data_IF_317065798548
#
_entry.id   IF_317065798548
#
_cell.length_a   1.000
_cell.length_b   1.000
_cell.length_c   1.000
_cell.angle_alpha   90.00
_cell.angle_beta   90.00
_cell.angle_gamma   90.00
#
_symmetry.space_group_name_H-M   'P 1'
#
loop_
_entity.id
_entity.type
_entity.pdbx_description
1 polymer ?
#
# COMPACT_ATOMS: atom_id res chain seq x y z
N UNK A 1 9.98 10.29 -41.71
CA UNK A 1 8.74 10.11 -41.00
C UNK A 1 9.11 10.33 -39.73
N UNK A 2 8.40 11.46 -38.81
CA UNK A 2 8.41 11.81 -37.55
C UNK A 2 7.33 11.29 -36.52
N UNK A 3 7.72 10.69 -35.97
CA UNK A 3 7.37 10.13 -34.67
C UNK A 3 6.60 11.18 -33.87
N UNK A 4 5.20 11.41 -34.22
CA UNK A 4 4.34 11.87 -33.21
C UNK A 4 3.95 11.11 -31.79
N UNK A 5 4.52 11.50 -30.46
CA UNK A 5 4.34 11.37 -29.27
C UNK A 5 3.14 11.99 -29.08
N UNK A 6 2.23 11.83 -28.37
CA UNK A 6 1.43 12.65 -27.60
C UNK A 6 1.66 13.61 -26.73
N UNK A 7 1.88 15.32 -26.96
CA UNK A 7 1.82 16.02 -25.85
C UNK A 7 1.40 16.10 -24.35
N UNK A 8 2.13 15.57 -23.65
CA UNK A 8 1.76 16.13 -21.74
C UNK A 8 1.96 14.78 -20.91
N UNK A 9 3.10 13.91 -21.50
CA UNK A 9 3.24 13.18 -20.11
C UNK A 9 4.66 13.79 -19.81
N UNK A 10 4.15 14.98 -18.39
CA UNK A 10 4.84 15.24 -17.30
C UNK A 10 6.16 14.45 -17.08
N UNK A 11 7.62 13.81 -17.38
CA UNK A 11 8.68 13.59 -17.40
C UNK A 11 8.48 12.76 -16.26
N UNK A 12 8.60 11.28 -15.65
CA UNK A 12 8.28 10.99 -14.09
C UNK A 12 9.43 11.62 -13.46
N UNK A 13 9.52 12.04 -12.46
CA UNK A 13 10.39 12.57 -11.25
C UNK A 13 11.10 11.38 -11.33
N UNK A 14 12.80 11.11 -11.46
CA UNK A 14 13.59 10.23 -10.95
C UNK A 14 13.06 9.71 -9.54
N UNK A 15 13.43 8.37 -9.32
CA UNK A 15 12.82 7.87 -7.48
C UNK A 15 13.60 8.73 -6.73
N UNK A 16 14.63 9.03 -6.68
CA UNK A 16 15.11 9.71 -5.78
C UNK A 16 14.72 11.50 -5.44
N UNK A 17 14.27 11.80 -7.01
CA UNK A 17 14.20 13.61 -6.57
C UNK A 17 12.31 12.89 -6.14
N UNK A 18 11.58 12.09 -6.29
CA UNK A 18 10.50 11.86 -5.70
C UNK A 18 10.28 11.37 -4.45
N UNK A 19 11.43 10.44 -3.76
CA UNK A 19 11.72 10.12 -2.34
C UNK A 19 12.24 11.77 -1.66
N UNK A 20 13.17 12.54 -2.17
CA UNK A 20 13.74 13.50 -1.29
C UNK A 20 12.26 14.40 -1.16
N UNK A 21 11.08 14.88 -1.43
CA UNK A 21 10.00 15.49 -1.77
C UNK A 21 9.01 14.61 -0.65
N UNK A 22 9.23 13.64 -0.47
CA UNK A 22 7.99 12.37 0.06
C UNK A 22 8.38 12.70 1.61
N UNK A 23 10.11 12.72 1.98
CA UNK A 23 10.99 13.04 2.93
C UNK A 23 10.56 14.24 3.52
N UNK A 24 10.96 14.94 2.81
CA UNK A 24 10.30 17.17 3.25
C UNK A 24 8.86 16.85 3.93
N UNK A 25 7.98 16.08 3.12
CA UNK A 25 6.75 16.05 3.44
C UNK A 25 6.50 15.42 4.73
N UNK A 26 7.13 14.14 5.25
CA UNK A 26 7.13 13.50 6.23
C UNK A 26 7.87 14.18 7.68
N UNK A 27 9.02 14.99 7.25
CA UNK A 27 9.06 16.02 8.34
C UNK A 27 8.71 17.29 8.61
N UNK A 28 7.96 17.60 7.64
CA UNK A 28 7.09 18.58 7.99
C UNK A 28 5.71 18.55 8.35
N UNK A 29 5.68 17.23 8.36
CA UNK A 29 4.05 16.23 9.26
C UNK A 29 4.34 15.86 10.50
N UNK A 30 5.43 15.79 11.15
CA UNK A 30 6.08 15.56 12.09
C UNK A 30 6.02 13.57 12.20
N UNK A 31 5.67 13.19 11.22
CA UNK A 31 5.94 11.55 10.84
C UNK A 31 7.08 11.10 10.46
N UNK A 32 8.10 11.30 10.88
CA UNK A 32 9.08 10.92 10.96
C UNK A 32 9.30 10.17 12.31
N UNK A 33 9.34 8.81 12.70
CA UNK A 33 9.71 8.68 14.13
C UNK A 33 10.89 7.69 14.66
N UNK A 34 11.31 8.18 15.58
CA UNK A 34 12.66 7.45 16.11
C UNK A 34 12.56 6.04 16.09
N UNK A 35 13.67 5.06 15.91
CA UNK A 35 13.70 3.64 15.99
C UNK A 35 13.06 2.95 16.63
N UNK A 36 12.86 3.68 18.14
CA UNK A 36 12.54 3.33 19.13
C UNK A 36 11.00 3.16 19.66
N UNK A 37 10.14 4.23 18.67
CA UNK A 37 8.77 4.29 18.19
C UNK A 37 8.52 3.30 17.19
N UNK A 38 9.63 3.34 16.03
CA UNK A 38 8.81 2.29 15.07
C UNK A 38 9.10 0.69 15.66
N UNK A 39 9.77 0.42 16.53
CA UNK A 39 9.76 -0.78 17.06
C UNK A 39 8.43 -1.38 17.66
N UNK A 40 7.99 -0.16 18.11
CA UNK A 40 6.37 -0.16 18.97
C UNK A 40 5.09 -0.02 18.17
N UNK A 41 5.44 0.50 16.34
CA UNK A 41 4.25 0.48 15.71
C UNK A 41 3.38 -0.58 15.53
N UNK A 42 2.08 -0.71 15.94
CA UNK A 42 0.80 -0.04 15.57
C UNK A 42 1.22 0.99 17.16
N UNK A 43 1.74 0.87 17.84
CA UNK A 43 0.98 1.63 19.42
C UNK A 43 1.84 2.64 19.52
N UNK A 44 1.22 3.58 19.90
CA UNK A 44 1.86 4.95 19.73
C UNK A 44 0.34 5.34 20.85
N UNK A 45 1.50 6.32 21.56
CA UNK A 45 0.71 7.32 22.70
C UNK A 45 -0.82 7.74 22.46
N UNK A 46 -1.53 8.31 23.59
CA UNK A 46 -2.51 8.95 22.50
C UNK A 46 -2.48 10.02 22.91
N UNK A 47 -1.23 10.93 23.07
CA UNK A 47 -0.99 12.34 22.85
C UNK A 47 -0.17 12.21 21.60
N UNK A 48 0.34 11.91 20.75
CA UNK A 48 0.96 10.97 19.34
C UNK A 48 -0.48 11.73 18.76
N UNK A 49 -0.34 12.82 17.81
CA UNK A 49 -1.03 13.59 16.90
C UNK A 49 -1.84 12.41 15.09
N UNK A 50 -1.06 11.40 15.71
CA UNK A 50 -1.89 10.24 14.56
C UNK A 50 -2.26 8.75 15.29
N UNK A 51 -2.49 9.11 16.38
CA UNK A 51 -2.87 8.07 17.19
C UNK A 51 -4.21 7.12 16.85
N UNK A 52 -5.16 8.41 16.71
CA UNK A 52 -6.45 8.03 15.74
C UNK A 52 -6.28 7.06 14.53
N UNK A 53 -5.16 7.80 13.78
CA UNK A 53 -4.67 6.89 12.52
C UNK A 53 -4.10 5.87 12.76
N UNK A 54 -3.02 5.83 13.30
CA UNK A 54 -2.31 4.20 14.14
C UNK A 54 -3.47 2.94 14.80
N UNK A 55 -4.09 3.70 15.41
CA UNK A 55 -5.92 2.94 15.49
C UNK A 55 -6.65 2.09 14.38
N UNK A 56 -6.88 3.13 13.63
CA UNK A 56 -6.98 2.31 12.03
C UNK A 56 -6.20 1.42 11.13
N UNK A 57 -4.71 2.15 11.20
CA UNK A 57 -3.98 0.96 10.61
C UNK A 57 -3.68 -0.41 11.85
N UNK A 58 -3.83 -0.12 13.05
CA UNK A 58 -3.87 -1.39 13.83
C UNK A 58 -5.27 -2.36 13.53
N UNK A 59 -6.24 -1.71 13.50
CA UNK A 59 -7.68 -2.54 12.49
C UNK A 59 -6.84 -3.31 11.17
N UNK A 60 -6.75 -2.47 10.54
CA UNK A 60 -6.71 -3.11 9.08
C UNK A 60 -5.59 -4.43 9.09
N UNK A 61 -4.27 -3.85 9.88
CA UNK A 61 -3.61 -5.04 9.91
C UNK A 61 -3.85 -5.96 10.64
N UNK A 62 -4.50 -6.00 11.97
CA UNK A 62 -5.29 -7.09 12.22
C UNK A 62 -5.89 -8.12 11.33
N UNK A 63 -7.04 -7.39 10.89
CA UNK A 63 -7.82 -7.98 10.19
C UNK A 63 -6.97 -9.00 8.44
N UNK A 64 -5.74 -8.26 8.11
CA UNK A 64 -4.85 -9.09 7.13
C UNK A 64 -4.11 -10.57 7.98
N UNK A 65 -3.29 -9.85 8.95
CA UNK A 65 -2.77 -11.11 10.12
C UNK A 65 -3.50 -11.98 10.30
N UNK A 66 -5.35 -12.05 10.81
CA UNK A 66 -6.28 -12.66 10.65
C UNK A 66 -6.48 -13.53 9.76
N UNK A 67 -6.72 -12.73 8.26
CA UNK A 67 -6.85 -13.51 7.17
C UNK A 67 -5.56 -14.44 6.90
N UNK A 68 -4.54 -13.82 6.65
CA UNK A 68 -3.21 -15.13 6.35
C UNK A 68 -3.13 -15.97 6.92
N UNK A 69 -3.25 -16.26 8.33
CA UNK A 69 -3.18 -17.08 9.58
C UNK A 69 -4.40 -18.12 9.17
N UNK A 70 -5.63 -17.91 8.25
CA UNK A 70 -6.40 -18.80 7.75
C UNK A 70 -5.79 -19.51 6.53
N UNK A 71 -4.40 -19.21 5.61
CA UNK A 71 -3.84 -19.33 4.18
C UNK A 71 -4.11 -20.84 4.56
N UNK A 72 -4.30 -22.06 3.74
CA UNK A 72 -4.01 -23.73 3.70
C UNK A 72 -2.52 -23.43 2.62
N UNK A 73 -2.40 -22.53 2.48
CA UNK A 73 -1.11 -22.40 1.41
C UNK A 73 0.36 -21.74 2.50
N UNK A 74 1.44 -22.41 1.72
CA UNK A 74 2.56 -21.45 2.46
C UNK A 74 2.78 -20.37 2.02
N UNK A 75 3.06 -19.48 3.07
CA UNK A 75 2.74 -17.80 2.87
C UNK A 75 4.28 -17.39 2.62
N UNK A 76 4.34 -17.07 0.87
CA UNK A 76 5.91 -16.24 1.03
C UNK A 76 4.94 -14.76 0.48
N UNK A 77 5.37 -13.63 1.33
CA UNK A 77 4.89 -12.66 1.16
C UNK A 77 6.03 -11.40 0.91
N UNK A 78 5.45 -10.24 -0.17
CA UNK A 78 6.12 -8.97 -0.86
C UNK A 78 5.24 -8.19 -0.27
N UNK A 79 5.62 -7.28 0.63
CA UNK A 79 5.19 -5.77 0.80
C UNK A 79 5.80 -4.83 -0.06
N UNK A 80 4.77 -4.27 -0.54
CA UNK A 80 5.22 -3.18 -1.57
C UNK A 80 5.12 -2.18 -1.38
N UNK A 81 6.15 -1.04 -1.31
CA UNK A 81 5.69 0.29 -0.28
C UNK A 81 6.19 0.01 1.26
N UNK A 82 6.87 -0.51 1.48
CA UNK A 82 6.61 -1.35 3.01
C UNK A 82 6.79 0.07 4.19
N UNK A 83 8.07 1.13 3.67
CA UNK A 83 8.27 2.17 4.37
C UNK A 83 9.22 1.69 5.40
N UNK A 84 8.37 1.78 6.60
CA UNK A 84 9.75 1.62 7.72
C UNK A 84 9.45 0.44 8.63
N UNK A 85 9.31 -0.48 7.24
CA UNK A 85 8.54 -2.32 7.75
C UNK A 85 7.87 -2.62 9.34
N UNK A 86 7.14 -1.56 9.46
CA UNK A 86 6.67 -1.83 11.07
C UNK A 86 5.37 -3.14 10.61
N UNK A 87 4.81 -3.11 9.25
CA UNK A 87 3.94 -3.84 9.20
C UNK A 87 4.38 -5.41 8.13
N UNK A 88 5.63 -5.38 7.75
CA UNK A 88 6.28 -6.52 7.20
C UNK A 88 6.50 -7.26 8.74
N UNK A 89 7.47 -6.66 9.76
CA UNK A 89 7.44 -6.97 10.82
C UNK A 89 6.32 -7.94 12.01
N UNK A 90 5.05 -7.13 11.61
CA UNK A 90 4.08 -7.85 12.16
C UNK A 90 3.36 -8.95 11.49
N UNK A 91 3.46 -8.71 10.29
CA UNK A 91 3.00 -10.16 9.42
C UNK A 91 4.02 -11.29 9.78
N UNK A 92 5.31 -10.99 9.67
CA UNK A 92 6.47 -11.92 9.86
C UNK A 92 6.39 -12.75 11.09
N UNK A 93 5.87 -11.99 12.02
CA UNK A 93 6.04 -12.42 13.94
C UNK A 93 4.11 -13.01 13.91
N UNK A 94 3.85 -12.63 13.43
CA UNK A 94 1.85 -13.49 13.78
C UNK A 94 1.63 -14.54 12.97
N UNK A 95 2.33 -14.64 11.39
CA UNK A 95 1.81 -15.81 10.70
C UNK A 95 2.88 -16.88 10.60
N UNK A 96 4.13 -16.57 10.37
CA UNK A 96 5.36 -17.21 10.33
C UNK A 96 5.70 -17.92 8.81
N UNK A 97 5.12 -16.39 8.03
CA UNK A 97 5.23 -16.27 6.84
C UNK A 97 7.37 -15.93 6.36
N UNK A 98 7.63 -16.34 5.21
CA UNK A 98 8.88 -15.73 4.70
C UNK A 98 8.35 -14.10 4.11
N UNK A 99 8.81 -13.05 4.63
CA UNK A 99 7.91 -11.68 4.05
C UNK A 99 9.47 -11.29 3.23
N UNK A 100 9.23 -10.23 2.73
CA UNK A 100 10.60 -9.35 1.88
C UNK A 100 9.23 -7.79 1.73
N UNK A 101 9.46 -6.92 2.33
CA UNK A 101 9.24 -5.47 2.39
C UNK A 101 10.14 -4.62 1.58
N UNK A 102 9.72 -4.44 0.06
CA UNK A 102 10.53 -3.31 -0.58
C UNK A 102 9.52 -1.68 -0.64
N UNK A 103 10.75 -1.30 -0.47
CA UNK A 103 10.39 0.26 -0.69
C UNK A 103 11.80 0.62 -1.90
N UNK A 104 11.18 2.14 -2.72
CA UNK A 104 11.99 3.04 -3.14
C UNK A 104 12.95 3.93 -2.53
N UNK A 105 12.34 4.17 -1.33
CA UNK A 105 13.21 5.31 0.02
C UNK A 105 14.00 4.67 0.82
N UNK A 106 15.66 4.94 0.56
CA UNK A 106 16.38 4.14 1.19
C UNK A 106 16.54 4.64 2.53
N UNK A 107 16.20 5.63 3.12
CA UNK A 107 15.95 6.24 4.27
C UNK A 107 15.08 5.13 4.95
N UNK A 108 13.86 4.64 4.38
CA UNK A 108 13.01 4.14 5.07
C UNK A 108 13.21 2.65 5.42
N UNK A 109 14.24 2.13 4.06
CA UNK A 109 14.39 0.35 4.65
C UNK A 109 15.89 0.33 5.33
N UNK A 110 16.27 1.95 5.39
CA UNK A 110 17.65 1.76 6.25
C UNK A 110 17.09 1.67 7.64
N UNK A 111 16.11 2.40 7.76
CA UNK A 111 15.45 2.24 9.40
C UNK A 111 14.40 0.93 9.83
N UNK A 112 14.00 0.10 8.39
CA UNK A 112 13.06 -0.89 8.41
C UNK A 112 14.43 -2.28 8.83
N UNK A 113 16.01 -2.04 8.57
CA UNK A 113 16.86 -2.96 8.84
C UNK A 113 17.15 -3.10 9.86
N UNK A 114 17.40 -1.57 10.64
CA UNK A 114 18.02 -1.54 11.98
C UNK A 114 16.52 -1.89 12.92
N UNK A 115 16.07 -1.56 12.27
CA UNK A 115 14.35 -1.86 13.46
C UNK A 115 14.31 -3.04 13.57
N UNK A 116 13.87 -3.75 12.58
CA UNK A 116 13.69 -5.20 12.17
C UNK A 116 13.96 -6.38 11.80
N UNK A 117 15.95 -6.32 11.74
CA UNK A 117 16.59 -6.96 10.75
C UNK A 117 17.13 -8.29 11.94
N UNK A 118 16.52 -8.30 12.79
CA UNK A 118 16.92 -9.95 13.31
C UNK A 118 15.28 -10.23 13.79
N UNK A 119 14.36 -10.02 13.37
CA UNK A 119 13.16 -11.09 13.02
C UNK A 119 13.62 -12.10 11.84
N UNK A 120 13.23 -13.67 12.61
CA UNK A 120 13.56 -14.40 11.53
C UNK A 120 12.36 -14.47 10.46
N UNK A 121 13.10 -14.71 8.85
CA UNK A 121 12.31 -14.68 7.65
C UNK A 121 11.76 -13.51 6.99
N UNK A 122 12.69 -11.93 7.68
CA UNK A 122 12.16 -11.42 7.33
C UNK A 122 13.54 -10.35 6.62
N UNK A 123 13.04 -9.68 5.63
CA UNK A 123 14.24 -8.57 4.80
C UNK A 123 13.78 -7.48 4.11
N UNK A 124 14.51 -6.77 3.95
CA UNK A 124 14.03 -5.51 3.39
C UNK A 124 15.10 -5.13 2.15
N UNK A 125 14.39 -4.57 1.55
CA UNK A 125 14.92 -4.49 -0.23
C UNK A 125 14.68 -2.92 -0.48
N UNK A 126 15.93 -1.96 -1.29
CA UNK A 126 15.92 -1.10 -1.75
C UNK A 126 14.84 -1.06 -3.28
N UNK A 127 14.10 -1.22 -3.37
CA UNK A 127 13.05 -1.46 -4.99
C UNK A 127 12.04 -0.60 -5.30
N UNK A 128 12.04 -0.74 -6.76
CA UNK A 128 10.80 0.09 -7.65
C UNK A 128 10.11 -0.92 -7.80
N UNK A 129 9.03 -1.31 -7.52
CA UNK A 129 7.98 -2.25 -8.02
C UNK A 129 7.38 -2.15 -9.36
N UNK A 130 7.43 -1.10 -9.91
CA UNK A 130 7.08 -0.54 -10.99
C UNK A 130 8.26 -1.07 -12.02
N UNK A 131 9.57 -1.20 -11.40
CA UNK A 131 11.06 -1.31 -12.68
C UNK A 131 11.35 -2.58 -12.41
N UNK A 132 11.28 -3.16 -10.86
CA UNK A 132 12.03 -4.41 -10.55
C UNK A 132 11.17 -5.94 -10.98
N UNK A 133 12.11 -6.90 -10.66
CA UNK A 133 11.18 -7.80 -10.39
C UNK A 133 11.09 -8.27 -9.22
N UNK A 134 10.49 -9.81 -9.42
CA UNK A 134 9.81 -9.71 -7.82
C UNK A 134 11.04 -10.53 -7.18
N UNK A 135 10.92 -9.96 -5.72
CA UNK A 135 12.13 -10.30 -4.69
C UNK A 135 12.32 -11.21 -4.20
N UNK A 136 11.02 -11.70 -4.56
CA UNK A 136 11.27 -13.55 -4.17
C UNK A 136 10.57 -14.89 -5.29
N UNK A 137 11.40 -15.79 -5.59
CA UNK A 137 11.21 -16.27 -6.54
C UNK A 137 9.69 -16.51 -6.91
N UNK A 138 9.37 -16.84 -6.02
CA UNK A 138 7.33 -17.55 -5.82
C UNK A 138 6.48 -16.90 -4.85
N UNK A 139 6.46 -15.71 -4.94
CA UNK A 139 5.28 -15.25 -3.65
C UNK A 139 3.87 -15.72 -4.08
N UNK A 140 3.23 -16.14 -2.62
CA UNK A 140 1.88 -16.72 -3.40
C UNK A 140 1.01 -15.10 -2.76
N UNK A 141 1.26 -13.98 -1.85
CA UNK A 141 0.87 -12.91 -1.42
C UNK A 141 1.56 -11.65 -2.10
N UNK A 142 1.02 -10.72 -2.30
CA UNK A 142 1.39 -8.98 -2.09
C UNK A 142 0.34 -8.54 -1.15
N UNK A 143 1.14 -7.79 -0.33
CA UNK A 143 0.74 -6.39 0.28
C UNK A 143 1.21 -4.78 -0.19
N UNK A 144 -0.24 -4.11 -0.04
CA UNK A 144 0.09 -2.22 -0.54
C UNK A 144 -1.11 -2.34 0.54
N UNK A 145 0.00 -1.47 1.40
CA UNK A 145 -0.52 -0.88 2.21
C UNK A 145 -0.22 0.96 2.14
N UNK A 146 -1.49 1.86 2.16
CA UNK A 146 -0.95 3.09 1.77
C UNK A 146 -0.05 3.72 0.77
N UNK A 147 -0.07 3.12 -0.39
CA UNK A 147 1.31 3.00 -1.78
C UNK A 147 0.42 3.67 -2.56
N UNK A 148 -0.93 3.00 -2.99
CA UNK A 148 -1.60 3.22 -4.62
C UNK A 148 -1.58 4.61 -4.73
N UNK A 149 -1.84 5.05 -4.04
CA UNK A 149 -2.24 6.55 -4.17
C UNK A 149 -0.60 7.39 -4.39
N UNK A 150 0.65 7.05 -4.94
CA UNK A 150 2.10 7.29 -5.26
C UNK A 150 2.23 6.78 -6.64
N UNK A 151 1.20 6.17 -7.39
CA UNK A 151 1.29 5.24 -8.33
C UNK A 151 0.29 6.07 -9.63
N UNK A 152 1.22 6.28 -10.82
CA UNK A 152 0.32 7.10 -11.22
C UNK A 152 -0.62 6.35 -12.53
N UNK A 153 -0.18 5.28 -12.68
CA UNK A 153 -1.09 4.11 -13.37
C UNK A 153 -0.96 3.02 -12.54
N UNK A 154 -2.00 3.24 -12.01
CA UNK A 154 -2.15 2.14 -10.60
C UNK A 154 -2.74 0.39 -11.15
N UNK A 155 -3.63 0.55 -12.31
CA UNK A 155 -3.87 -0.54 -13.34
C UNK A 155 -2.80 -1.28 -13.89
N UNK A 156 -1.28 -0.39 -14.36
CA UNK A 156 -0.54 -1.40 -14.80
C UNK A 156 0.31 -1.75 -13.64
N UNK A 157 0.72 -1.36 -12.54
CA UNK A 157 1.54 -2.01 -11.23
C UNK A 157 0.47 -2.79 -11.06
N UNK A 158 -0.89 -2.94 -10.65
CA UNK A 158 -1.54 -4.48 -10.07
C UNK A 158 -1.64 -5.67 -11.62
N UNK A 159 -1.16 -5.09 -12.86
CA UNK A 159 -1.36 -6.61 -13.61
C UNK A 159 0.17 -6.95 -13.19
N UNK A 160 1.69 -5.96 -13.31
CA UNK A 160 2.62 -6.39 -13.32
C UNK A 160 2.82 -7.30 -12.37
N UNK A 161 2.61 -6.72 -10.67
CA UNK A 161 2.69 -7.70 -9.30
C UNK A 161 1.66 -9.05 -9.62
N UNK A 162 0.54 -8.96 -10.02
CA UNK A 162 0.03 -10.26 -9.92
C UNK A 162 0.35 -11.07 -11.11
N UNK A 163 1.44 -10.36 -12.17
CA UNK A 163 2.65 -11.60 -12.72
C UNK A 163 3.39 -12.11 -11.53
N UNK A 164 3.97 -11.61 -10.52
CA UNK A 164 4.94 -12.03 -10.08
C UNK A 164 4.38 -13.84 -8.90
N UNK A 165 2.64 -13.49 -8.94
CA UNK A 165 1.77 -14.26 -8.11
C UNK A 165 1.45 -15.86 -8.64
N UNK A 166 1.43 -16.63 -8.26
CA UNK A 166 1.14 -18.32 -8.82
C UNK A 166 -0.13 -17.71 -8.97
N UNK A 167 -1.37 -18.53 -9.97
CA UNK A 167 -2.10 -18.65 -10.09
C UNK A 167 -2.94 -18.99 -8.60
N UNK A 168 -3.93 -18.62 -8.68
CA UNK A 168 -4.56 -18.34 -7.27
C UNK A 168 -4.17 -17.34 -6.35
N UNK A 169 -2.95 -17.12 -6.18
CA UNK A 169 -1.92 -16.10 -5.35
C UNK A 169 -3.02 -14.99 -5.34
N UNK A 170 -2.98 -14.14 -4.12
CA UNK A 170 -3.77 -12.87 -3.55
C UNK A 170 -2.52 -12.00 -4.02
N UNK A 171 -3.07 -10.57 -4.13
CA UNK A 171 -2.73 -9.35 -4.15
C UNK A 171 -3.90 -8.21 -2.88
N UNK A 172 -3.23 -7.90 -1.89
CA UNK A 172 -4.05 -6.87 -1.03
C UNK A 172 -3.94 -5.39 -0.84
N UNK A 173 -5.18 -4.68 -1.56
CA UNK A 173 -4.36 -3.14 -1.08
C UNK A 173 -5.62 -2.51 0.15
N UNK A 174 -5.08 -2.14 0.89
CA UNK A 174 -5.31 -1.59 2.47
C UNK A 174 -4.84 0.15 2.14
N UNK A 175 -5.29 0.59 3.41
CA UNK A 175 -5.57 2.19 4.00
C UNK A 175 -4.86 2.94 2.34
N UNK A 176 -5.53 2.98 1.43
CA UNK A 176 -5.95 3.50 0.43
C UNK A 176 -7.16 3.76 0.15
N UNK A 177 -6.90 5.45 -0.55
CA UNK A 177 -7.78 5.50 -0.44
C UNK A 177 -8.69 5.56 -2.05
N UNK A 178 -9.66 4.68 -2.46
CA UNK A 178 -10.52 5.19 -3.77
C UNK A 178 -11.55 5.68 -3.78
N UNK A 179 -11.62 6.30 -4.54
CA UNK A 179 -12.71 7.47 -5.16
C UNK A 179 -14.20 6.77 -5.64
N UNK A 180 -15.09 7.08 -5.54
CA UNK A 180 -16.44 6.99 -6.29
C UNK A 180 -16.24 7.55 -7.74
N UNK A 181 -16.92 7.45 -8.89
CA UNK A 181 -17.10 7.77 -9.86
C UNK A 181 -17.10 9.45 -9.93
N UNK A 182 -16.89 10.30 -10.30
CA UNK A 182 -16.36 11.55 -9.77
C UNK A 182 -15.69 12.39 -8.73
N UNK A 183 -15.49 11.50 -7.73
CA UNK A 183 -15.51 12.40 -6.55
C UNK A 183 -13.50 12.55 -6.42
N UNK A 184 -13.28 12.16 -7.26
CA UNK A 184 -11.85 12.17 -7.43
C UNK A 184 -11.34 13.58 -7.78
N UNK A 185 -11.71 14.64 -7.95
CA UNK A 185 -11.49 16.11 -8.78
C UNK A 185 -11.33 16.97 -7.11
N UNK A 186 -12.73 16.63 -6.81
CA UNK A 186 -12.68 17.51 -5.00
C UNK A 186 -11.46 16.68 -4.01
N UNK A 187 -11.30 16.26 -4.03
CA UNK A 187 -9.96 14.96 -3.68
C UNK A 187 -8.69 16.12 -4.08
N UNK A 188 -8.59 15.44 -5.03
CA UNK A 188 -7.43 16.80 -5.63
C UNK A 188 -7.40 17.84 -5.09
N UNK A 189 -8.44 18.93 -5.64
CA UNK A 189 -8.67 20.07 -4.61
C UNK A 189 -8.01 20.38 -3.73
N UNK A 190 -9.07 19.26 -2.60
CA UNK A 190 -8.34 19.36 -1.34
C UNK A 190 -6.66 18.50 -1.13
N UNK A 191 -6.14 18.10 -1.79
CA UNK A 191 -4.41 17.70 -1.30
C UNK A 191 -3.70 18.70 -2.14
N UNK A 192 -4.00 19.75 -3.15
CA UNK A 192 -3.29 20.77 -3.63
C UNK A 192 -3.40 21.66 -2.65
N UNK A 193 -4.62 21.79 -1.88
CA UNK A 193 -4.48 23.07 -0.57
C UNK A 193 -4.18 22.78 0.30
N UNK A 194 -3.84 21.24 0.60
CA UNK A 194 -3.41 20.60 1.90
C UNK A 194 -2.00 21.11 1.86
N UNK A 195 -1.12 20.42 0.30
CA UNK A 195 0.38 20.75 0.23
C UNK A 195 0.90 21.99 0.26
N UNK A 196 0.15 22.87 -0.54
CA UNK A 196 0.42 24.37 -0.64
C UNK A 196 0.55 25.04 0.41
N UNK A 197 -0.90 24.93 1.26
CA UNK A 197 -0.48 24.75 2.93
C UNK A 197 0.81 24.35 3.39
N UNK A 198 1.21 23.54 3.39
CA UNK A 198 2.08 22.45 4.07
C UNK A 198 4.04 23.37 3.01
N UNK A 199 3.76 24.08 2.28
CA UNK A 199 5.10 24.58 1.59
C UNK A 199 5.43 23.63 0.51
N UNK A 200 4.66 22.55 0.08
CA UNK A 200 5.65 21.69 -0.62
C UNK A 200 4.47 21.28 -1.64
N UNK A 201 4.43 22.06 -2.44
CA UNK A 201 2.96 21.99 -3.56
C UNK A 201 3.39 21.04 -4.49
N UNK A 202 4.47 20.56 -5.11
CA UNK A 202 5.01 19.89 -5.83
C UNK A 202 4.66 18.33 -5.65
N UNK A 203 4.19 18.27 -4.33
CA UNK A 203 4.15 16.66 -3.72
C UNK A 203 2.87 16.38 -4.17
N UNK A 204 1.38 17.04 -4.51
CA UNK A 204 0.27 17.20 -4.86
C UNK A 204 0.10 16.84 -6.47
N UNK A 205 0.93 17.03 -7.42
CA UNK A 205 1.34 15.92 -8.43
C UNK A 205 2.16 14.81 -8.60
N UNK A 206 2.28 14.19 -7.38
CA UNK A 206 2.72 12.81 -6.73
C UNK A 206 2.17 12.31 -6.33
N UNK A 207 0.59 13.01 -5.64
CA UNK A 207 -0.74 11.83 -5.42
C UNK A 207 -1.81 12.17 -5.84
N UNK A 208 -2.29 10.99 -6.56
CA UNK A 208 -3.40 10.48 -7.25
C UNK A 208 -4.49 10.30 -6.54
N UNK A 209 -5.39 10.48 -7.01
CA UNK A 209 -6.87 10.26 -6.60
C UNK A 209 -7.50 9.43 -7.34
N UNK A 210 -7.55 8.12 -7.09
CA UNK A 210 -7.78 6.75 -8.02
C UNK A 210 -9.43 6.17 -7.69
N UNK A 211 -10.06 6.43 -8.61
CA UNK A 211 -11.19 6.26 -8.39
C UNK A 211 -11.47 4.31 -8.68
N UNK A 212 -12.65 4.22 -8.03
CA UNK A 212 -12.70 2.34 -8.04
C UNK A 212 -12.51 1.74 -9.62
N UNK A 213 -12.68 2.40 -10.65
CA UNK A 213 -13.02 1.95 -11.73
C UNK A 213 -10.95 1.31 -12.22
N UNK A 214 -10.06 1.82 -11.51
CA UNK A 214 -8.76 1.23 -11.64
C UNK A 214 -8.86 -0.67 -11.48
N UNK A 215 -10.17 -0.86 -10.76
CA UNK A 215 -10.28 -2.01 -10.66
C UNK A 215 -10.85 -3.41 -11.78
N UNK A 216 -11.35 -2.10 -12.68
CA UNK A 216 -12.13 -2.70 -13.92
C UNK A 216 -11.45 -3.77 -14.81
N UNK A 217 -11.93 -5.13 -14.50
CA UNK A 217 -10.71 -6.07 -15.50
C UNK A 217 -9.96 -6.92 -14.64
N UNK A 218 -9.86 -6.17 -13.17
CA UNK A 218 -9.40 -7.70 -11.80
C UNK A 218 -10.56 -8.58 -11.45
N UNK A 219 -10.21 -9.84 -11.14
CA UNK A 219 -11.09 -10.41 -10.09
C UNK A 219 -10.78 -9.79 -8.43
N UNK A 220 -11.46 -8.86 -8.35
CA UNK A 220 -11.42 -7.68 -7.27
C UNK A 220 -12.33 -8.51 -6.03
N UNK A 221 -12.21 -8.45 -4.72
CA UNK A 221 -13.17 -8.71 -3.76
C UNK A 221 -12.87 -7.57 -2.64
N UNK A 222 -13.75 -6.79 -2.17
CA UNK A 222 -13.61 -6.12 -0.72
C UNK A 222 -14.11 -6.79 0.23
N UNK A 223 -12.58 -7.39 0.98
CA UNK A 223 -13.10 -7.97 2.62
C UNK A 223 -13.48 -6.71 3.37
N UNK A 224 -13.09 -5.36 3.07
CA UNK A 224 -13.68 -4.54 4.01
C UNK A 224 -13.79 -3.26 3.16
N UNK A 225 -15.40 -3.03 3.08
CA UNK A 225 -15.99 -1.36 2.67
C UNK A 225 -16.39 -0.83 3.46
N UNK A 226 -15.95 0.36 3.75
CA UNK A 226 -16.19 1.76 5.02
C UNK A 226 -17.27 2.02 4.38
N UNK A 227 -18.66 1.74 2.93
CA UNK A 227 -19.68 2.44 3.07
C UNK A 227 -20.30 1.12 2.92
N UNK A 228 -20.31 0.16 3.17
CA UNK A 228 -21.40 -1.09 3.84
C UNK A 228 -22.34 -0.61 4.79
N UNK A 229 -23.25 -1.15 5.00
CA UNK A 229 -23.82 -0.64 6.60
C UNK A 229 -23.83 -0.98 7.22
N UNK A 230 -22.91 -2.53 7.36
CA UNK A 230 -22.27 -2.89 8.61
C UNK A 230 -21.07 -1.95 9.13
N UNK A 231 -20.62 -1.80 8.28
CA UNK A 231 -19.31 -1.01 8.56
C UNK A 231 -19.52 0.15 9.21
N UNK A 232 -20.71 0.91 8.40
CA UNK A 232 -21.12 2.28 9.04
C UNK A 232 -21.89 2.16 10.67
N UNK A 233 -22.35 1.03 10.57
CA UNK A 233 -22.71 0.85 11.68
C UNK A 233 -21.37 0.49 12.85
N UNK A 234 -20.94 -0.31 12.42
CA UNK A 234 -19.73 -0.73 13.43
C UNK A 234 -18.95 0.85 13.84
N UNK A 235 -18.61 1.57 12.75
CA UNK A 235 -18.23 2.59 13.46
C UNK A 235 -18.28 3.68 14.09
N UNK A 236 -19.31 3.55 14.15
CA UNK A 236 -20.73 4.22 15.92
C UNK A 236 -20.25 3.66 16.91
N UNK A 237 -19.91 2.17 16.98
CA UNK A 237 -20.17 1.82 18.15
C UNK A 237 -18.61 2.40 19.35
N UNK A 238 -18.70 2.52 20.21
CA UNK A 238 -18.16 2.64 21.25
C UNK A 238 -16.67 1.60 21.36
N UNK A 239 -15.20 2.40 21.09
CA UNK A 239 -14.22 1.36 20.96
C UNK A 239 -13.87 1.01 19.66
N UNK A 240 -14.59 1.02 18.63
CA UNK A 240 -14.27 0.50 17.25
C UNK A 240 -13.83 2.14 16.03
N UNK A 241 -13.13 1.80 16.07
CA UNK A 241 -12.23 2.72 14.70
C UNK A 241 -12.32 1.78 13.27
N UNK A 242 -12.96 1.36 12.67
CA UNK A 242 -12.42 0.49 11.00
C UNK A 242 -11.92 1.63 10.53
N UNK A 243 -11.25 1.19 9.54
CA UNK A 243 -10.51 1.57 8.44
C UNK A 243 -11.63 2.76 7.71
N UNK A 244 -11.36 3.92 7.24
CA UNK A 244 -11.89 4.59 6.45
C UNK A 244 -11.77 4.40 5.04
N UNK A 245 -10.85 2.98 4.68
CA UNK A 245 -10.25 2.74 3.40
C UNK A 245 -10.69 1.22 3.46
N UNK A 246 -11.20 1.04 2.15
CA UNK A 246 -11.56 -0.13 1.46
C UNK A 246 -10.09 -1.22 2.02
N UNK A 247 -10.34 -2.60 2.33
CA UNK A 247 -9.77 -3.35 1.98
C UNK A 247 -10.05 -4.24 0.63
N UNK A 248 -9.05 -4.39 -0.22
CA UNK A 248 -9.33 -5.28 -1.51
C UNK A 248 -8.92 -6.37 -1.99
N UNK A 249 -8.95 -7.27 -1.91
CA UNK A 249 -8.32 -8.47 -2.39
C UNK A 249 -8.25 -8.86 -4.51
N UNK A 250 -6.79 -9.28 -4.67
CA UNK A 250 -7.13 -9.11 -5.90
C UNK A 250 -6.76 -10.29 -6.11
N UNK A 251 -7.03 -11.88 -6.87
CA UNK A 251 -6.79 -12.68 -7.42
C UNK A 251 -6.15 -12.84 -8.59
N UNK A 252 -4.64 -13.31 -8.30
CA UNK A 252 -4.72 -14.16 -10.07
C UNK A 252 -5.51 -15.10 -10.95
N UNK A 253 -5.75 -14.69 -11.81
CA UNK A 253 -6.97 -16.15 -12.19
C UNK A 253 -6.06 -17.59 -12.27
N UNK A 254 -6.80 -18.63 -11.84
CA UNK A 254 -6.42 -19.60 -12.17
C UNK A 254 -6.08 -19.50 -13.69
N UNK A 255 -5.32 -20.64 -14.51
CA UNK A 255 -4.80 -21.36 -15.84
C UNK A 255 -6.41 -21.49 -16.35
N UNK A 256 -7.10 -22.48 -16.12
CA UNK A 256 -8.79 -22.54 -16.73
C UNK A 256 -9.34 -21.87 -16.97
N UNK A 257 -9.58 -20.63 -16.22
CA UNK A 257 -10.30 -19.31 -16.26
C UNK A 257 -9.74 -18.28 -17.98
N UNK A 258 -8.63 -18.68 -18.06
CA UNK A 258 -8.17 -17.99 -19.49
C UNK A 258 -9.11 -18.45 -20.20
N UNK A 259 -9.03 -19.53 -21.03
CA UNK A 259 -9.76 -19.99 -22.11
C UNK A 259 -11.49 -20.06 -22.37
N UNK A 260 -11.89 -18.98 -21.54
CA UNK A 260 -13.25 -18.66 -21.37
C UNK A 260 -13.61 -17.79 -21.88
N UNK A 261 -12.28 -16.53 -21.50
CA UNK A 261 -12.70 -15.03 -21.52
C UNK A 261 -12.02 -14.84 -23.02
N UNK A 262 -11.42 -16.02 -24.15
CA UNK A 262 -11.28 -15.66 -25.38
C UNK A 262 -11.76 -16.65 -26.58
N UNK A 263 -13.24 -17.01 -26.13
CA UNK A 263 -14.31 -17.14 -26.72
C UNK A 263 -15.02 -16.77 -26.82
#
# INVERSE_FOLDING_TARGET
MASDAPPGAAARPTSAAWTAVYDQVRELEGRRYPDAVVARLPDVPREDPFHAEWRCRADSADRLVHHLAGSPMPLEIVEVGCGNGWLSARIARSVGARVVGIDVNVREIDQARRVFGSVPDLSFVVADAQLAGSPLPRPTTIVLASVIQYVADAPALLRRLLGWLPPGGELHLLDSPLYRPGEAAAARSRSEAYYARLGVPVMAASYHHHEVGILDGFTAEFLHDPDALGSRIAARLPGRRPSPFPWIRIRRPAEADRSARDR
#
